data_IF_211867187833
#
_entry.id   IF_211867187833
#
_cell.length_a   1.000
_cell.length_b   1.000
_cell.length_c   1.000
_cell.angle_alpha   90.00
_cell.angle_beta   90.00
_cell.angle_gamma   90.00
#
_symmetry.space_group_name_H-M   'P 1'
#
loop_
_entity.id
_entity.type
_entity.pdbx_description
1 polymer ?
#
# COMPACT_ATOMS: atom_id res chain seq x y z
N UNK A 1 1.03 -36.78 -32.59
CA UNK A 1 2.58 -36.63 -31.97
C UNK A 1 2.22 -35.02 -30.73
N UNK A 2 1.19 -34.92 -30.16
CA UNK A 2 0.50 -33.56 -29.32
C UNK A 2 1.91 -33.14 -28.59
N UNK A 3 2.87 -32.74 -28.70
CA UNK A 3 3.92 -31.76 -27.78
C UNK A 3 2.82 -31.05 -26.79
N UNK A 4 2.72 -31.36 -25.97
CA UNK A 4 2.03 -30.49 -24.54
C UNK A 4 3.19 -29.54 -24.86
N UNK A 5 3.27 -28.29 -25.32
CA UNK A 5 3.80 -26.87 -25.13
C UNK A 5 3.40 -26.64 -23.53
N UNK A 6 4.43 -27.27 -22.51
CA UNK A 6 4.30 -26.78 -21.41
C UNK A 6 4.28 -25.64 -20.94
N UNK A 7 3.26 -24.78 -20.94
CA UNK A 7 3.21 -23.14 -21.06
C UNK A 7 4.06 -22.96 -19.44
N UNK A 8 5.16 -22.14 -19.72
CA UNK A 8 5.58 -21.64 -18.35
C UNK A 8 4.20 -20.88 -17.55
N UNK A 9 4.51 -21.25 -16.13
CA UNK A 9 3.92 -20.62 -14.86
C UNK A 9 3.63 -19.28 -15.47
N UNK A 10 2.83 -18.30 -15.52
CA UNK A 10 2.41 -17.22 -15.78
C UNK A 10 2.91 -16.44 -14.41
N UNK A 11 3.57 -15.33 -14.38
CA UNK A 11 3.58 -15.13 -12.41
C UNK A 11 2.60 -14.10 -12.20
N UNK A 12 1.69 -14.12 -11.05
CA UNK A 12 1.10 -12.99 -10.49
C UNK A 12 2.09 -11.76 -10.40
N UNK A 13 3.06 -11.49 -10.20
CA UNK A 13 4.31 -10.44 -10.20
C UNK A 13 5.48 -11.02 -10.39
N UNK A 14 6.13 -10.41 -11.36
CA UNK A 14 7.15 -10.99 -12.23
C UNK A 14 8.59 -10.05 -12.04
N UNK A 15 9.26 -10.66 -10.44
CA UNK A 15 10.42 -9.86 -9.87
C UNK A 15 11.44 -10.49 -10.57
N UNK A 16 11.68 -11.90 -11.16
CA UNK A 16 12.61 -12.39 -12.15
C UNK A 16 13.19 -11.64 -13.32
N UNK A 17 11.99 -10.97 -13.59
CA UNK A 17 12.05 -9.97 -15.18
C UNK A 17 12.46 -8.80 -14.64
N UNK A 18 12.35 -7.76 -13.50
CA UNK A 18 12.55 -7.12 -12.58
C UNK A 18 14.38 -7.14 -12.68
N UNK A 19 14.66 -8.28 -11.76
CA UNK A 19 16.03 -8.48 -11.82
C UNK A 19 16.81 -8.56 -12.53
N UNK A 20 16.59 -9.52 -13.99
CA UNK A 20 16.90 -9.63 -15.04
C UNK A 20 17.26 -8.12 -16.08
N UNK A 21 16.30 -7.18 -16.05
CA UNK A 21 16.24 -5.93 -16.48
C UNK A 21 17.59 -4.99 -15.99
N UNK A 22 17.37 -5.08 -14.43
CA UNK A 22 18.53 -4.31 -13.63
C UNK A 22 19.56 -4.80 -13.89
N UNK A 23 20.33 -6.13 -14.09
CA UNK A 23 21.19 -6.62 -14.45
C UNK A 23 22.66 -6.55 -13.19
N UNK A 24 23.46 -6.35 -13.94
CA UNK A 24 24.98 -6.05 -13.46
C UNK A 24 24.99 -5.07 -12.86
N UNK A 25 24.08 -4.05 -12.71
CA UNK A 25 24.26 -2.92 -11.94
C UNK A 25 23.29 -3.02 -10.62
N UNK A 26 22.55 -3.93 -10.38
CA UNK A 26 22.08 -4.53 -9.14
C UNK A 26 23.07 -5.09 -8.58
N UNK A 27 23.91 -6.28 -9.05
CA UNK A 27 24.87 -6.92 -8.12
C UNK A 27 25.78 -5.74 -7.77
N UNK A 28 26.52 -4.94 -8.42
CA UNK A 28 27.34 -4.20 -8.54
C UNK A 28 27.14 -2.88 -7.15
N UNK A 29 25.47 -2.82 -6.85
CA UNK A 29 25.39 -2.10 -5.72
C UNK A 29 24.89 -3.00 -4.64
N UNK A 30 24.73 -3.99 -4.62
CA UNK A 30 24.84 -5.01 -3.42
C UNK A 30 26.64 -4.96 -3.34
N UNK A 31 27.43 -5.34 -4.17
CA UNK A 31 28.84 -5.67 -3.79
C UNK A 31 29.26 -4.21 -3.39
N UNK A 32 29.05 -2.80 -3.30
CA UNK A 32 29.14 -1.84 -2.81
C UNK A 32 29.33 -2.15 -1.38
N UNK A 33 27.98 -2.45 -1.09
CA UNK A 33 27.61 -2.20 0.49
C UNK A 33 28.95 -4.08 1.06
N UNK A 34 28.72 -4.99 0.78
CA UNK A 34 28.95 -5.66 0.48
C UNK A 34 30.84 -5.77 1.26
N UNK A 35 31.57 -4.44 0.11
CA UNK A 35 32.98 -4.07 0.48
C UNK A 35 33.31 -3.48 1.76
N UNK A 36 32.40 -2.23 2.04
CA UNK A 36 32.39 -1.12 2.94
C UNK A 36 31.57 -1.67 4.37
N UNK A 37 31.31 -2.80 4.22
CA UNK A 37 30.61 -3.44 5.51
C UNK A 37 29.58 -2.62 6.52
N UNK A 38 29.07 -1.56 5.97
CA UNK A 38 28.22 -0.24 6.78
C UNK A 38 26.78 -1.14 6.26
N UNK A 39 26.63 -2.33 7.28
CA UNK A 39 25.18 -2.76 6.90
C UNK A 39 23.68 -1.87 7.30
N UNK A 40 24.40 -1.33 8.13
CA UNK A 40 23.32 0.16 8.87
C UNK A 40 23.52 1.03 8.82
N UNK A 41 22.73 2.36 8.60
CA UNK A 41 23.62 3.45 8.81
C UNK A 41 24.14 4.14 7.36
N UNK A 42 24.24 2.96 6.56
CA UNK A 42 25.22 3.07 5.17
C UNK A 42 25.25 4.52 4.63
N UNK A 43 26.12 4.60 3.96
CA UNK A 43 25.47 6.03 2.75
C UNK A 43 24.44 5.72 1.71
N UNK A 44 24.18 4.78 1.35
CA UNK A 44 23.28 4.57 0.33
C UNK A 44 21.77 4.81 1.54
N UNK A 45 21.57 4.66 2.91
CA UNK A 45 20.40 5.00 3.30
C UNK A 45 20.35 6.42 3.25
N UNK A 46 21.72 6.89 3.26
CA UNK A 46 21.03 8.61 3.30
C UNK A 46 20.77 9.37 2.00
N UNK A 47 21.32 8.67 1.08
CA UNK A 47 20.79 8.80 -0.62
C UNK A 47 19.51 8.16 -0.93
N UNK A 48 19.35 6.96 -0.45
CA UNK A 48 17.41 6.64 -0.68
C UNK A 48 16.61 7.55 0.11
N UNK A 49 16.77 7.81 1.19
CA UNK A 49 15.65 9.01 2.17
C UNK A 49 16.19 10.39 0.97
N UNK A 50 17.07 10.95 0.83
CA UNK A 50 17.10 11.97 -0.78
C UNK A 50 16.60 11.84 -1.86
N UNK A 51 16.79 10.63 -2.24
CA UNK A 51 16.20 10.63 -3.50
C UNK A 51 14.57 10.33 -3.29
N UNK A 52 14.11 9.10 -2.49
CA UNK A 52 12.75 9.35 -2.20
C UNK A 52 11.78 10.32 -1.90
N UNK A 53 12.20 11.60 -1.00
CA UNK A 53 11.71 13.34 -1.42
C UNK A 53 11.94 13.63 -1.91
N UNK A 54 13.15 13.62 -3.41
CA UNK A 54 12.98 14.25 -3.70
C UNK A 54 11.80 13.90 -5.23
N UNK A 55 11.69 12.06 -5.15
CA UNK A 55 11.16 12.08 -6.16
C UNK A 55 9.33 12.11 -5.75
N UNK A 56 8.79 12.33 -4.78
CA UNK A 56 7.61 12.59 -4.39
C UNK A 56 7.13 14.40 -3.91
N UNK A 57 8.85 14.61 -3.97
CA UNK A 57 8.61 16.28 -4.02
C UNK A 57 8.40 16.72 -2.21
N UNK A 58 8.59 16.00 -1.42
CA UNK A 58 8.68 16.01 0.04
C UNK A 58 9.92 16.47 0.65
N UNK A 59 9.55 17.15 1.80
CA UNK A 59 11.05 17.94 2.53
C UNK A 59 12.03 16.79 3.23
N UNK A 60 11.55 15.60 3.62
CA UNK A 60 12.01 14.91 4.29
C UNK A 60 11.77 13.48 3.84
N UNK A 61 12.17 12.17 4.26
CA UNK A 61 12.05 10.82 4.49
C UNK A 61 12.86 10.43 5.35
N UNK A 62 12.14 9.51 5.66
CA UNK A 62 13.12 8.47 6.88
C UNK A 62 12.46 6.60 6.41
N UNK A 63 13.50 6.16 6.04
CA UNK A 63 13.80 4.84 5.70
C UNK A 63 13.63 3.71 7.09
N UNK A 64 12.41 2.81 7.36
CA UNK A 64 12.11 1.73 8.36
C UNK A 64 11.96 0.48 7.69
N UNK A 65 11.72 -0.33 8.99
CA UNK A 65 11.94 -1.99 8.28
C UNK A 65 10.51 -2.29 7.61
N UNK A 66 9.63 -1.51 7.58
CA UNK A 66 8.51 -2.23 6.87
C UNK A 66 7.19 -1.39 6.56
N UNK A 67 6.28 -1.36 5.98
CA UNK A 67 5.41 -0.60 5.96
C UNK A 67 4.59 -0.26 7.12
N UNK A 68 4.32 -1.30 7.44
CA UNK A 68 3.71 -1.48 9.30
C UNK A 68 4.51 -0.87 10.20
N UNK A 69 5.75 -0.27 10.37
CA UNK A 69 6.92 0.08 11.11
C UNK A 69 6.74 1.49 10.64
N UNK A 70 6.03 1.41 9.66
CA UNK A 70 6.03 3.13 9.06
C UNK A 70 4.85 3.78 9.72
N UNK A 71 3.65 3.46 9.60
CA UNK A 71 2.68 3.50 10.11
C UNK A 71 2.90 3.63 11.68
N UNK A 72 3.50 2.93 12.60
CA UNK A 72 3.38 2.75 14.04
C UNK A 72 4.35 3.96 14.28
N UNK A 73 5.44 3.77 13.31
CA UNK A 73 6.41 4.99 13.84
C UNK A 73 5.65 6.78 13.79
N UNK A 74 5.30 6.67 12.99
CA UNK A 74 4.41 8.07 12.90
C UNK A 74 3.07 8.06 14.30
N UNK A 75 2.73 7.05 14.19
CA UNK A 75 1.69 6.95 15.62
C UNK A 75 1.92 7.01 16.87
N UNK A 76 3.11 6.50 17.06
CA UNK A 76 4.13 6.55 18.07
C UNK A 76 4.54 8.13 18.08
N UNK A 77 5.42 8.66 17.12
CA UNK A 77 6.06 10.07 17.63
C UNK A 77 5.02 10.96 17.55
N UNK A 78 3.81 10.84 17.63
CA UNK A 78 2.68 11.72 17.95
C UNK A 78 1.32 11.22 18.79
N UNK A 79 2.05 10.45 19.44
CA UNK A 79 1.71 10.61 21.19
C UNK A 79 0.59 9.55 21.25
N UNK A 80 -0.29 8.83 19.78
CA UNK A 80 -1.47 8.32 19.66
C UNK A 80 -1.38 6.71 20.92
N UNK A 81 -2.10 6.66 21.62
CA UNK A 81 -2.33 5.81 22.98
C UNK A 81 -3.96 5.83 23.29
N UNK A 82 -3.95 4.82 24.33
CA UNK A 82 -5.24 4.77 25.59
C UNK A 82 -6.12 6.12 24.76
N UNK A 83 -7.42 5.64 24.61
CA UNK A 83 -8.50 6.87 24.59
C UNK A 83 -8.44 7.41 23.50
N UNK A 84 -7.01 7.32 22.62
CA UNK A 84 -7.18 7.82 21.39
C UNK A 84 -8.38 7.01 20.39
N UNK A 85 -8.60 7.60 19.09
CA UNK A 85 -9.04 6.67 18.25
C UNK A 85 -8.31 7.45 17.00
N UNK A 86 -8.29 6.26 16.00
CA UNK A 86 -8.14 6.54 14.41
C UNK A 86 -8.80 6.01 13.66
N UNK A 87 -8.90 6.41 12.75
CA UNK A 87 -9.97 6.06 11.37
C UNK A 87 -9.55 5.30 10.61
N UNK A 88 -9.99 4.28 9.99
CA UNK A 88 -8.94 3.42 8.93
C UNK A 88 -10.28 2.79 8.47
N UNK A 89 -10.07 2.51 7.12
CA UNK A 89 -10.85 1.82 5.89
C UNK A 89 -10.95 0.50 5.99
N UNK A 90 -11.82 -0.10 6.67
CA UNK A 90 -12.31 -1.50 6.89
C UNK A 90 -12.17 -2.59 5.92
N UNK A 91 -11.54 -1.94 4.39
CA UNK A 91 -11.41 -2.92 3.27
C UNK A 91 -9.86 -2.63 2.42
N UNK A 92 -9.05 -3.42 4.16
CA UNK A 92 -7.43 -2.64 3.49
C UNK A 92 -6.51 -4.08 4.05
N UNK A 93 -5.82 -3.54 3.71
CA UNK A 93 -4.37 -4.85 4.82
C UNK A 93 -4.43 -4.40 6.04
N UNK A 94 -4.09 -5.63 6.86
CA UNK A 94 -4.70 -5.62 8.16
C UNK A 94 -3.83 -4.36 8.86
N UNK A 95 -2.27 -3.98 8.23
CA UNK A 95 -0.96 -3.43 8.92
C UNK A 95 -1.99 -1.97 9.00
N UNK A 96 -2.81 -1.65 8.96
CA UNK A 96 -3.50 -0.33 8.70
C UNK A 96 -4.30 0.12 10.64
N UNK A 97 -4.77 -0.96 10.61
CA UNK A 97 -5.65 -0.80 11.84
C UNK A 97 -4.77 -2.03 12.51
N UNK A 98 -3.95 -2.92 12.31
CA UNK A 98 -2.85 -3.09 13.33
C UNK A 98 -1.88 -2.36 14.23
N UNK A 99 -1.71 -1.12 13.48
CA UNK A 99 -0.45 -0.49 13.63
C UNK A 99 -0.87 0.63 14.81
N UNK A 100 -2.42 1.17 14.66
CA UNK A 100 -3.23 1.54 15.69
C UNK A 100 -3.92 0.82 17.19
N UNK A 101 -3.95 -0.34 16.78
CA UNK A 101 -3.87 -0.78 18.30
C UNK A 101 -2.82 -1.40 18.79
N UNK A 102 -1.47 -1.71 18.54
CA UNK A 102 -0.02 -1.94 18.92
C UNK A 102 0.28 -0.35 19.51
N UNK A 103 -0.61 0.64 19.21
CA UNK A 103 -0.25 1.98 20.27
C UNK A 103 -0.94 1.78 20.94
N UNK A 104 -2.31 1.03 21.55
CA UNK A 104 -3.31 1.14 23.05
C UNK A 104 -4.14 1.65 22.39
N UNK A 105 -4.75 2.74 20.87
CA UNK A 105 -5.45 3.14 20.32
C UNK A 105 -6.35 2.15 19.72
N UNK A 106 -7.81 2.49 19.72
CA UNK A 106 -8.48 2.35 19.33
C UNK A 106 -9.07 2.78 17.56
N UNK A 107 -8.40 1.61 16.41
CA UNK A 107 -9.39 1.55 15.15
C UNK A 107 -10.48 1.46 15.62
N UNK A 108 -11.23 3.05 14.55
CA UNK A 108 -12.96 2.91 14.35
C UNK A 108 -12.91 2.88 12.98
N UNK A 109 -12.91 1.66 12.63
CA UNK A 109 -13.22 1.22 11.32
C UNK A 109 -14.34 1.59 10.64
N UNK A 110 -14.34 2.04 9.43
CA UNK A 110 -15.09 3.02 7.95
C UNK A 110 -15.41 2.38 7.25
N UNK A 111 -16.64 2.31 5.92
CA UNK A 111 -16.77 1.97 4.98
C UNK A 111 -15.68 2.68 4.09
N UNK A 112 -15.97 1.80 2.69
CA UNK A 112 -15.30 2.40 1.45
C UNK A 112 -16.10 2.49 0.23
N UNK A 113 -15.71 3.18 -0.98
CA UNK A 113 -16.24 3.76 -1.92
C UNK A 113 -16.32 2.54 -2.77
N UNK A 114 -17.65 1.97 -3.81
CA UNK A 114 -17.65 0.47 -4.17
C UNK A 114 -17.14 0.35 -5.74
N UNK A 115 -16.59 1.75 -6.48
CA UNK A 115 -15.75 1.93 -7.10
C UNK A 115 -14.32 2.03 -7.21
N UNK A 116 -13.60 2.54 -5.96
CA UNK A 116 -12.48 3.26 -6.01
C UNK A 116 -11.91 2.22 -5.05
N UNK A 117 -12.82 1.47 -4.22
CA UNK A 117 -12.09 0.89 -2.80
C UNK A 117 -11.51 1.65 -2.04
N UNK A 118 -11.58 3.04 -1.95
CA UNK A 118 -10.63 3.88 -1.15
C UNK A 118 -11.85 4.43 -0.34
N UNK A 119 -11.49 5.10 0.91
CA UNK A 119 -12.29 5.27 2.19
C UNK A 119 -13.37 6.62 1.44
N UNK A 120 -14.42 5.99 2.26
CA UNK A 120 -15.72 6.75 1.99
C UNK A 120 -15.94 8.24 3.09
N UNK A 121 -15.96 9.20 2.30
CA UNK A 121 -16.09 10.35 2.95
C UNK A 121 -17.13 10.33 3.90
N UNK A 122 -18.03 9.84 3.58
CA UNK A 122 -19.40 9.85 4.44
C UNK A 122 -18.94 8.91 5.07
N UNK A 123 -18.73 7.89 5.46
CA UNK A 123 -18.58 6.87 6.43
C UNK A 123 -17.75 7.10 7.07
N UNK A 124 -16.83 8.43 6.75
CA UNK A 124 -15.50 8.93 7.69
C UNK A 124 -16.37 9.54 8.73
N UNK A 125 -17.08 10.87 8.25
CA UNK A 125 -18.26 11.44 8.95
C UNK A 125 -18.93 10.73 10.38
N UNK A 126 -19.26 9.80 9.90
CA UNK A 126 -19.84 8.81 10.88
C UNK A 126 -18.62 7.71 11.20
N UNK A 127 -17.69 7.22 11.78
CA UNK A 127 -16.93 6.42 12.29
C UNK A 127 -16.18 7.91 13.29
N UNK A 128 -16.67 8.89 12.65
CA UNK A 128 -15.71 10.28 13.76
C UNK A 128 -16.79 10.04 15.16
N UNK A 129 -18.28 10.31 14.51
CA UNK A 129 -19.35 10.26 15.27
C UNK A 129 -19.59 9.38 16.35
N UNK A 130 -19.03 8.45 15.68
CA UNK A 130 -19.61 6.81 16.71
C UNK A 130 -17.71 7.20 17.78
N UNK A 131 -16.84 7.63 17.00
CA UNK A 131 -15.55 7.36 18.00
C UNK A 131 -16.46 8.28 19.47
N UNK A 132 -16.35 9.56 18.75
CA UNK A 132 -17.16 10.73 19.76
C UNK A 132 -18.47 10.09 20.81
N UNK A 133 -19.36 9.77 20.59
CA UNK A 133 -20.44 8.32 21.10
C UNK A 133 -20.13 7.90 22.04
N UNK A 134 -18.34 7.33 21.80
CA UNK A 134 -17.95 6.13 22.45
C UNK A 134 -16.85 6.53 23.57
N UNK A 135 -16.94 8.22 23.57
CA UNK A 135 -16.04 9.00 24.28
C UNK A 135 -14.76 8.47 24.19
N UNK A 136 -14.36 8.20 23.07
CA UNK A 136 -12.96 8.23 22.26
C UNK A 136 -12.48 9.55 21.62
N UNK A 137 -11.34 10.01 21.72
CA UNK A 137 -10.98 11.04 21.51
C UNK A 137 -10.28 10.71 19.70
N UNK A 138 -11.32 10.94 18.80
CA UNK A 138 -10.66 11.37 17.42
C UNK A 138 -9.30 11.94 17.34
N UNK A 139 -8.53 11.52 16.99
CA UNK A 139 -7.48 11.98 16.84
C UNK A 139 -6.35 11.88 15.15
N UNK A 140 -6.93 11.14 14.50
CA UNK A 140 -5.95 10.82 13.03
C UNK A 140 -7.10 9.93 11.96
N UNK A 141 -6.99 10.22 11.02
CA UNK A 141 -7.22 9.43 9.80
C UNK A 141 -6.41 8.70 9.07
N UNK A 142 -6.00 7.21 8.68
CA UNK A 142 -5.72 7.11 8.05
C UNK A 142 -6.08 6.45 6.53
N UNK A 143 -6.52 7.14 5.46
CA UNK A 143 -6.71 7.14 4.00
C UNK A 143 -5.52 6.10 3.67
N UNK A 144 -6.01 4.90 2.85
CA UNK A 144 -5.26 3.64 2.28
C UNK A 144 -5.66 4.19 0.85
N UNK A 145 -4.34 4.26 -0.16
CA UNK A 145 -3.94 4.10 -1.48
C UNK A 145 -4.11 2.87 -2.09
N UNK A 146 -5.46 2.11 -2.15
CA UNK A 146 -5.77 0.82 -1.93
C UNK A 146 -5.56 0.60 -3.55
N UNK A 147 -4.61 -0.20 -3.80
CA UNK A 147 -4.55 -1.28 -4.89
C UNK A 147 -3.40 -0.75 -6.18
N UNK A 148 -3.20 0.74 -5.65
CA UNK A 148 -2.00 1.71 -6.30
C UNK A 148 -2.96 2.92 -7.15
N UNK A 149 -3.96 3.34 -6.46
CA UNK A 149 -4.84 4.51 -6.79
C UNK A 149 -5.05 5.48 -5.81
N UNK A 150 -4.63 6.67 -5.49
CA UNK A 150 -5.19 7.50 -4.72
C UNK A 150 -5.86 7.99 -4.09
N UNK A 151 -6.58 7.86 -2.48
CA UNK A 151 -7.58 8.29 -1.87
C UNK A 151 -7.67 9.49 -2.47
N UNK A 152 -9.08 9.96 -2.13
CA UNK A 152 -10.13 11.86 -2.48
C UNK A 152 -9.20 12.46 -1.27
N UNK A 153 -7.72 12.48 -0.98
CA UNK A 153 -7.03 13.48 0.11
C UNK A 153 -8.02 14.94 0.15
N UNK A 154 -8.22 15.77 -0.89
CA UNK A 154 -9.24 16.50 -0.75
C UNK A 154 -10.66 16.65 0.19
N UNK A 155 -11.45 15.64 0.13
CA UNK A 155 -12.33 15.45 0.48
C UNK A 155 -11.81 14.89 2.14
N UNK A 156 -10.78 13.72 2.04
CA UNK A 156 -10.12 13.32 3.62
C UNK A 156 -9.57 14.85 4.09
N UNK A 157 -8.90 15.48 3.75
CA UNK A 157 -8.19 16.83 4.39
C UNK A 157 -9.25 17.44 5.15
N UNK A 158 -10.59 18.06 4.07
CA UNK A 158 -11.29 18.99 4.76
C UNK A 158 -12.18 18.31 5.57
N UNK A 159 -12.19 16.75 6.15
CA UNK A 159 -13.08 16.93 7.21
C UNK A 159 -11.90 16.31 7.99
N UNK A 160 -10.79 16.05 7.88
CA UNK A 160 -10.06 16.04 8.92
C UNK A 160 -9.45 17.55 10.08
N UNK A 161 -9.21 18.61 8.80
CA UNK A 161 -9.10 20.33 9.43
C UNK A 161 -10.24 20.30 10.20
N UNK A 162 -11.89 20.43 9.73
CA UNK A 162 -13.29 20.77 10.40
C UNK A 162 -12.85 20.13 11.92
N UNK A 163 -12.33 18.77 12.27
CA UNK A 163 -12.30 18.01 13.23
C UNK A 163 -11.08 17.61 14.05
N UNK A 164 -9.85 18.54 13.27
CA UNK A 164 -8.82 18.77 14.41
C UNK A 164 -7.95 17.31 14.31
N UNK A 165 -7.92 16.55 12.89
CA UNK A 165 -7.37 15.46 12.99
C UNK A 165 -6.06 15.25 12.37
N UNK A 166 -5.18 14.69 12.77
CA UNK A 166 -4.13 14.77 11.26
C UNK A 166 -4.44 13.45 10.23
N UNK A 167 -4.02 13.43 9.14
CA UNK A 167 -3.63 12.50 7.91
C UNK A 167 -2.28 11.89 8.09
N UNK A 168 -2.30 10.95 7.98
CA UNK A 168 -1.43 9.77 8.30
C UNK A 168 -2.05 8.99 6.39
N UNK A 169 -1.35 9.27 5.25
CA UNK A 169 -1.43 8.60 4.43
C UNK A 169 -1.04 6.86 4.61
N UNK A 170 -1.55 6.26 4.13
CA UNK A 170 -1.50 4.62 3.70
C UNK A 170 -1.12 4.55 2.60
N UNK A 171 0.43 4.87 1.69
CA UNK A 171 0.40 4.64 0.19
C UNK A 171 1.33 3.23 -0.08
N UNK A 172 1.12 2.11 0.66
CA UNK A 172 2.04 0.72 0.67
C UNK A 172 1.72 0.64 -0.62
N UNK A 173 0.10 0.50 -1.29
CA UNK A 173 0.45 0.09 -2.28
C UNK A 173 0.75 1.14 -3.71
N UNK A 174 -0.18 2.84 -3.43
CA UNK A 174 -0.17 3.84 -4.20
C UNK A 174 1.34 4.41 -4.38
N UNK A 175 2.58 4.18 -3.79
CA UNK A 175 3.58 5.19 -4.11
C UNK A 175 4.02 5.12 -5.37
N UNK A 176 3.94 6.55 -5.88
CA UNK A 176 4.55 6.64 -7.23
C UNK A 176 3.66 7.21 -7.99
N UNK A 177 2.10 7.14 -7.70
CA UNK A 177 0.52 7.36 -8.51
C UNK A 177 0.95 8.74 -8.13
N UNK A 178 -0.39 9.24 -8.63
CA UNK A 178 -0.37 11.10 -8.67
C UNK A 178 -1.94 11.19 -8.32
N UNK A 179 -2.40 12.57 -7.37
CA UNK A 179 -3.57 12.57 -6.98
C UNK A 179 -3.44 14.76 -7.35
N UNK A 180 -4.07 14.32 -8.46
CA UNK A 180 -4.42 15.63 -9.41
C UNK A 180 -3.26 16.89 -9.55
N UNK A 181 -1.93 15.86 -10.34
CA UNK A 181 -0.71 16.40 -10.53
C UNK A 181 0.08 16.33 -9.69
N UNK A 182 0.01 16.38 -8.32
CA UNK A 182 0.54 15.62 -7.06
C UNK A 182 1.36 14.64 -7.11
N UNK A 183 2.62 13.85 -6.70
CA UNK A 183 2.99 12.58 -6.64
C UNK A 183 2.58 12.38 -4.95
N UNK A 184 2.20 11.53 -4.65
CA UNK A 184 1.74 10.45 -3.56
C UNK A 184 2.77 10.65 -3.26
N UNK A 185 2.91 11.47 -1.54
CA UNK A 185 4.17 11.29 -0.49
C UNK A 185 4.26 12.50 0.05
N UNK A 186 2.87 13.64 -0.02
CA UNK A 186 3.36 14.90 0.11
C UNK A 186 1.42 15.37 1.15
N UNK A 187 0.79 14.47 1.02
CA UNK A 187 -0.41 14.31 1.49
C UNK A 187 -0.54 14.23 2.89
N UNK A 188 -1.44 14.95 3.97
CA UNK A 188 -1.82 14.94 5.40
C UNK A 188 -0.01 15.51 5.82
N UNK A 189 0.20 15.02 7.53
CA UNK A 189 1.31 15.00 8.06
C UNK A 189 2.14 14.34 7.94
N UNK A 190 2.09 13.09 7.36
CA UNK A 190 3.02 12.27 6.47
C UNK A 190 2.47 11.29 6.15
N UNK A 191 3.22 10.61 4.89
CA UNK A 191 3.15 9.50 4.13
C UNK A 191 4.27 8.59 4.40
N UNK A 192 2.99 6.99 5.03
CA UNK A 192 3.81 5.61 5.27
C UNK A 192 3.82 5.07 3.62
N UNK A 193 4.75 4.44 3.19
CA UNK A 193 4.91 3.30 2.22
C UNK A 193 5.58 2.16 2.72
N UNK A 194 5.84 1.44 1.75
CA UNK A 194 5.90 -0.18 2.05
C UNK A 194 7.30 -0.47 0.62
N UNK A 195 8.17 -0.93 1.32
CA UNK A 195 8.75 -1.63 0.09
C UNK A 195 8.91 -3.63 0.34
N UNK A 196 8.22 -3.84 0.33
CA UNK A 196 7.92 -5.44 0.54
C UNK A 196 7.89 -6.20 -1.03
N UNK A 197 8.38 -7.11 -1.21
CA UNK A 197 9.15 -7.70 -2.52
C UNK A 197 8.20 -7.18 -3.20
N UNK A 198 6.82 -7.47 -3.30
CA UNK A 198 5.63 -7.39 -4.28
C UNK A 198 4.82 -6.37 -4.29
N UNK A 199 5.46 -5.19 -4.00
CA UNK A 199 4.93 -4.15 -3.84
C UNK A 199 5.53 -3.14 -5.22
N UNK A 200 4.75 -2.32 -5.89
CA UNK A 200 5.13 -1.32 -6.81
C UNK A 200 7.05 -1.24 -6.94
N UNK A 201 7.45 -0.14 -5.82
CA UNK A 201 8.55 -0.47 -5.22
C UNK A 201 9.32 -1.42 -4.20
N UNK A 202 9.55 -2.38 -4.69
CA UNK A 202 9.75 -3.83 -3.94
C UNK A 202 11.43 -3.32 -4.01
N UNK A 203 11.88 -3.66 -2.19
CA UNK A 203 13.27 -4.34 -2.38
C UNK A 203 13.27 -6.11 -2.08
N UNK A 204 14.47 -6.39 -1.88
CA UNK A 204 14.84 -7.66 -1.56
C UNK A 204 14.55 -8.78 -0.47
N UNK A 205 13.52 -8.05 0.77
CA UNK A 205 13.12 -8.49 1.71
C UNK A 205 11.94 -7.14 2.72
N UNK A 206 12.32 -7.23 3.47
CA UNK A 206 10.99 -6.17 4.13
C UNK A 206 11.71 -4.76 3.78
N UNK A 207 10.68 -3.91 3.97
CA UNK A 207 10.97 -2.58 3.94
C UNK A 207 10.15 -1.29 3.92
N UNK A 208 10.64 0.05 4.56
CA UNK A 208 8.98 1.00 4.02
C UNK A 208 10.26 2.18 4.62
N UNK A 209 9.01 3.09 4.09
CA UNK A 209 9.51 4.77 4.59
C UNK A 209 8.47 5.62 4.85
N UNK A 210 8.84 6.59 5.87
CA UNK A 210 8.06 7.74 6.18
C UNK A 210 7.85 8.99 5.15
N UNK A 211 7.10 9.80 4.43
CA UNK A 211 7.78 10.95 3.65
C UNK A 211 6.84 12.02 4.48
N UNK A 212 7.60 13.23 4.68
CA UNK A 212 6.86 14.51 5.77
C UNK A 212 7.35 15.69 5.10
N UNK A 213 6.96 16.66 5.41
CA UNK A 213 7.26 18.08 5.09
C UNK A 213 7.65 18.55 6.97
N UNK A 214 7.05 18.02 7.84
CA UNK A 214 7.31 18.78 9.02
C UNK A 214 8.61 18.09 10.05
N UNK A 215 9.91 18.66 10.48
CA UNK A 215 10.96 18.77 11.16
C UNK A 215 11.05 18.36 12.14
N UNK A 216 9.98 18.58 12.78
CA UNK A 216 10.03 17.87 14.42
C UNK A 216 9.41 16.72 14.15
N UNK A 217 8.57 16.62 13.19
CA UNK A 217 8.14 15.06 13.53
C UNK A 217 9.18 13.90 12.93
N UNK A 218 10.34 14.69 11.66
CA UNK A 218 11.39 13.67 10.85
C UNK A 218 12.20 13.78 12.51
N UNK A 219 12.82 14.66 13.33
CA UNK A 219 13.51 14.56 14.87
C UNK A 219 12.85 13.16 15.44
N UNK A 220 11.78 13.08 15.44
CA UNK A 220 10.92 12.35 16.22
C UNK A 220 11.18 10.55 15.94
N UNK A 221 10.98 10.65 14.31
CA UNK A 221 10.55 9.43 13.73
C UNK A 221 12.48 8.88 13.49
N UNK A 222 13.42 9.70 13.28
CA UNK A 222 14.53 9.06 13.75
C UNK A 222 14.85 8.81 15.23
N UNK A 223 14.19 9.23 16.12
CA UNK A 223 14.63 8.80 17.73
C UNK A 223 13.71 7.55 17.75
N UNK A 224 12.79 7.38 17.28
CA UNK A 224 11.62 6.00 17.41
C UNK A 224 12.23 4.75 16.57
N UNK A 225 12.80 5.48 15.42
CA UNK A 225 13.43 4.10 14.41
C UNK A 225 14.64 3.44 15.27
N UNK A 226 15.13 4.24 16.44
CA UNK A 226 16.67 3.68 16.55
C UNK A 226 16.39 3.47 18.62
N UNK A 227 15.13 3.36 19.09
CA UNK A 227 15.19 2.27 20.50
C UNK A 227 14.75 3.89 21.21
N UNK A 228 14.11 5.23 20.55
CA UNK A 228 14.21 6.80 21.47
C UNK A 228 14.92 7.14 21.75
N UNK A 229 16.09 7.09 21.50
CA UNK A 229 17.85 7.86 21.48
C UNK A 229 17.27 9.12 21.59
N UNK A 230 17.98 10.11 22.34
CA UNK A 230 17.92 11.45 22.42
C UNK A 230 19.45 11.65 21.63
N UNK A 231 19.78 13.23 22.41
CA UNK A 231 21.46 13.41 22.26
C UNK A 231 22.54 12.48 22.79
N UNK A 232 22.41 11.86 23.92
CA UNK A 232 23.14 11.03 24.62
C UNK A 232 22.90 9.77 24.02
N UNK A 233 23.91 9.16 24.21
CA UNK A 233 24.01 7.75 23.23
C UNK A 233 23.23 6.97 24.51
N UNK A 234 23.52 7.13 25.51
CA UNK A 234 22.70 6.25 26.80
C UNK A 234 21.47 6.77 27.44
N UNK A 235 20.85 7.76 26.87
CA UNK A 235 19.72 8.42 27.64
C UNK A 235 18.27 8.07 26.01
N UNK A 236 17.79 7.77 26.70
CA UNK A 236 16.65 6.60 25.44
C UNK A 236 15.07 7.74 26.35
N UNK A 237 15.33 8.89 25.36
CA UNK A 237 14.40 9.96 25.70
C UNK A 237 12.95 9.46 25.26
N UNK A 238 12.61 8.43 24.52
CA UNK A 238 10.94 7.85 24.58
C UNK A 238 11.46 6.71 24.30
N UNK A 239 10.26 6.06 24.33
CA UNK A 239 9.75 4.43 23.74
C UNK A 239 10.19 4.72 22.00
N UNK A 240 10.65 3.32 21.61
CA UNK A 240 11.21 3.39 19.92
C UNK A 240 11.26 1.59 19.93
N UNK A 241 11.46 1.62 18.69
CA UNK A 241 11.52 0.19 17.99
C UNK A 241 13.04 0.38 17.48
N UNK A 242 13.24 -0.98 17.02
CA UNK A 242 14.62 -1.68 16.32
C UNK A 242 13.81 -1.45 14.55
N UNK A 243 13.48 0.03 14.05
CA UNK A 243 12.71 0.02 13.20
C UNK A 243 13.79 0.86 11.74
N UNK A 244 14.74 -0.24 11.52
CA UNK A 244 15.70 0.53 10.89
C UNK A 244 15.93 0.00 9.11
N UNK A 245 15.82 0.46 8.08
CA UNK A 245 16.10 -0.32 7.09
C UNK A 245 17.44 -0.91 6.68
N UNK A 246 17.84 -1.80 6.54
CA UNK A 246 19.34 -2.37 6.05
C UNK A 246 19.67 -2.13 4.97
N UNK A 247 21.44 -1.45 4.91
CA UNK A 247 21.63 -0.48 3.86
C UNK A 247 21.57 -1.42 2.58
N UNK A 248 21.95 -2.89 2.41
CA UNK A 248 21.68 -3.27 1.27
C UNK A 248 20.12 -3.01 0.46
N UNK A 249 19.25 -3.23 0.96
CA UNK A 249 17.91 -2.93 0.70
C UNK A 249 17.99 -2.09 0.07
N UNK A 250 18.48 -1.02 0.66
CA UNK A 250 18.30 0.97 0.18
C UNK A 250 19.36 0.71 -1.29
N UNK A 251 20.21 -0.30 -1.45
CA UNK A 251 20.90 -0.07 -2.42
C UNK A 251 20.15 -1.07 -3.75
N UNK A 252 19.31 -1.55 -3.26
CA UNK A 252 18.37 -2.61 -3.87
C UNK A 252 17.48 -1.51 -4.67
N UNK A 253 16.83 -0.69 -3.46
CA UNK A 253 16.09 0.35 -3.75
C UNK A 253 16.60 1.31 -4.64
N UNK A 254 17.72 1.99 -4.41
CA UNK A 254 17.89 2.52 -5.08
C UNK A 254 18.51 2.68 -7.03
N UNK A 255 18.83 1.07 -6.98
CA UNK A 255 18.81 0.83 -8.33
C UNK A 255 17.16 0.56 -8.86
N UNK A 256 16.64 0.06 -8.51
CA UNK A 256 14.41 -0.17 -8.72
C UNK A 256 14.29 1.39 -8.81
N UNK A 257 14.81 2.38 -8.28
CA UNK A 257 13.88 3.82 -8.47
C UNK A 257 14.37 4.19 -9.75
N UNK A 258 15.80 4.23 -10.55
CA UNK A 258 16.04 4.72 -11.63
C UNK A 258 14.84 4.00 -12.67
N UNK A 259 14.17 3.18 -12.90
CA UNK A 259 13.36 2.77 -13.53
C UNK A 259 11.68 2.28 -13.03
N UNK A 260 11.48 3.06 -11.98
CA UNK A 260 10.39 3.12 -11.54
C UNK A 260 9.46 3.22 -12.38
N UNK A 261 9.31 4.63 -12.57
CA UNK A 261 8.62 5.71 -13.74
C UNK A 261 8.33 4.70 -15.24
N UNK A 262 9.25 3.87 -15.79
CA UNK A 262 9.15 3.35 -16.91
C UNK A 262 8.08 1.87 -16.59
N UNK A 263 8.24 1.27 -15.53
CA UNK A 263 7.41 0.13 -14.79
C UNK A 263 6.02 0.99 -14.56
N UNK A 264 5.58 2.10 -14.09
CA UNK A 264 4.66 2.41 -13.81
C UNK A 264 3.81 2.68 -15.66
N UNK A 265 4.75 3.47 -16.10
CA UNK A 265 4.08 3.64 -17.78
C UNK A 265 3.44 2.26 -18.27
N UNK A 266 4.30 1.33 -17.97
CA UNK A 266 4.16 -0.58 -18.39
C UNK A 266 2.92 -0.90 -17.90
N UNK A 267 2.81 -0.62 -16.59
CA UNK A 267 1.37 -0.94 -15.81
C UNK A 267 0.36 -0.34 -16.61
N UNK A 268 0.74 0.82 -16.64
CA UNK A 268 -0.59 1.45 -17.54
C UNK A 268 -1.10 0.97 -18.74
N UNK A 269 -0.40 0.68 -19.04
CA UNK A 269 -0.43 -0.23 -20.48
C UNK A 269 -1.55 -1.10 -20.22
N UNK A 270 -0.88 -2.06 -19.30
CA UNK A 270 -1.34 -3.41 -19.57
C UNK A 270 -2.93 -3.36 -18.43
N UNK A 271 -3.03 -2.30 -17.59
CA UNK A 271 -4.00 -2.12 -16.72
C UNK A 271 -6.10 -1.40 -18.29
N UNK A 272 -4.99 -0.58 -19.06
CA UNK A 272 -5.70 -0.30 -20.47
C UNK A 272 -6.03 -1.29 -21.07
N UNK A 273 -5.12 -2.38 -21.62
CA UNK A 273 -5.74 -3.81 -22.40
C UNK A 273 -6.55 -4.07 -21.16
N UNK A 274 -6.84 -4.62 -20.10
CA UNK A 274 -7.17 -5.53 -19.54
C UNK A 274 -8.83 -4.70 -19.33
N UNK A 275 -8.84 -3.35 -18.97
CA UNK A 275 -9.97 -2.19 -18.99
C UNK A 275 -10.78 -2.65 -19.78
N UNK A 276 -10.03 -2.45 -21.67
CA UNK A 276 -11.14 -2.46 -22.51
C UNK A 276 -11.12 -3.55 -22.90
N UNK A 277 -10.23 -4.63 -22.67
CA UNK A 277 -11.41 -6.12 -23.04
C UNK A 277 -12.05 -6.84 -22.04
N UNK A 278 -12.24 -6.15 -20.78
CA UNK A 278 -13.44 -7.18 -19.67
C UNK A 278 -14.18 -6.18 -19.19
N UNK A 279 -14.17 -4.42 -19.66
CA UNK A 279 -15.52 -3.95 -19.19
C UNK A 279 -16.71 -4.48 -19.38
N UNK A 280 -16.98 -5.12 -20.29
CA UNK A 280 -18.34 -5.60 -20.73
C UNK A 280 -18.81 -6.89 -20.22
N UNK A 281 -18.01 -7.73 -19.50
CA UNK A 281 -18.14 -8.80 -18.69
C UNK A 281 -17.93 -8.62 -17.03
N UNK A 282 -17.01 -7.65 -16.69
CA UNK A 282 -16.98 -7.91 -15.36
C UNK A 282 -17.17 -6.09 -14.78
N UNK A 283 -16.74 -5.66 -13.70
CA UNK A 283 -16.68 -4.39 -12.66
C UNK A 283 -15.56 -4.18 -13.36
N UNK A 284 -14.61 -3.69 -14.12
CA UNK A 284 -13.20 -2.89 -13.82
C UNK A 284 -13.37 -1.89 -13.08
N UNK A 285 -11.46 -1.62 -12.56
CA UNK A 285 -11.43 -0.43 -11.43
C UNK A 285 -11.58 0.85 -12.20
N UNK A 286 -11.80 2.20 -11.56
CA UNK A 286 -11.89 3.23 -12.33
C UNK A 286 -11.16 4.13 -11.66
N UNK A 287 -10.49 4.57 -12.08
CA UNK A 287 -9.58 5.83 -12.29
C UNK A 287 -10.55 7.07 -11.65
N UNK A 288 -10.32 7.62 -10.54
CA UNK A 288 -10.70 9.05 -10.73
C UNK A 288 -9.95 10.03 -11.57
N UNK A 289 -10.64 11.24 -12.18
CA UNK A 289 -10.18 12.26 -12.39
C UNK A 289 -9.42 12.49 -12.40
N UNK A 290 -7.89 13.64 -13.14
CA UNK A 290 -7.04 13.73 -12.39
C UNK A 290 -5.62 12.45 -11.35
N UNK A 291 -6.38 11.71 -10.89
CA UNK A 291 -5.31 11.05 -10.20
C UNK A 291 -4.92 9.74 -11.25
N UNK A 292 -3.69 9.28 -11.09
CA UNK A 292 -2.97 8.02 -11.76
C UNK A 292 -2.92 7.01 -10.96
N UNK A 293 -2.54 5.98 -11.29
CA UNK A 293 -2.11 4.49 -10.91
C UNK A 293 -1.20 4.09 -10.88
N UNK A 294 -0.26 3.35 -9.86
CA UNK A 294 0.80 2.61 -10.15
C UNK A 294 0.54 0.96 -10.11
N UNK A 295 -0.80 0.48 -10.04
CA UNK A 295 -1.55 -0.68 -10.48
C UNK A 295 -1.06 -1.94 -9.47
N UNK A 296 -0.93 -1.33 -8.46
CA UNK A 296 -0.24 -2.88 -7.28
C UNK A 296 -0.77 -3.94 -7.41
N UNK A 297 -1.92 -3.91 -7.87
CA UNK A 297 -2.95 -4.54 -8.27
C UNK A 297 -4.53 -4.64 -9.63
N UNK A 298 -4.32 -5.29 -10.61
CA UNK A 298 -5.32 -5.00 -11.01
C UNK A 298 -6.91 -5.81 -10.86
N UNK A 299 -7.33 -4.98 -9.75
CA UNK A 299 -8.71 -6.09 -8.66
C UNK A 299 -10.22 -5.49 -9.59
N UNK A 300 -10.58 -6.97 -10.26
CA UNK A 300 -11.79 -6.39 -10.80
C UNK A 300 -13.08 -7.18 -9.65
N UNK A 301 -14.16 -7.00 -10.06
CA UNK A 301 -15.42 -7.49 -9.57
C UNK A 301 -16.16 -8.13 -10.27
N UNK A 302 -16.37 -9.31 -9.86
CA UNK A 302 -17.36 -10.30 -10.76
C UNK A 302 -18.83 -9.75 -10.38
N UNK A 303 -19.19 -10.08 -11.26
CA UNK A 303 -21.10 -10.33 -11.84
C UNK A 303 -21.60 -10.97 -10.94
N UNK A 304 -22.65 -10.40 -10.14
CA UNK A 304 -23.77 -11.03 -9.10
C UNK A 304 -24.15 -12.38 -9.56
N UNK A 305 -24.17 -13.65 -9.02
CA UNK A 305 -24.20 -14.55 -9.21
C UNK A 305 -23.02 -15.54 -9.84
N UNK A 306 -22.23 -15.20 -9.85
CA UNK A 306 -20.87 -15.78 -9.96
C UNK A 306 -20.29 -15.95 -8.99
N UNK A 307 -19.60 -17.43 -8.69
CA UNK A 307 -19.12 -17.82 -7.18
C UNK A 307 -17.51 -17.42 -7.89
N UNK A 308 -16.82 -16.93 -6.45
CA UNK A 308 -15.78 -16.69 -7.01
C UNK A 308 -14.56 -17.67 -6.39
N UNK A 309 -15.19 -18.66 -5.82
CA UNK A 309 -14.05 -19.77 -6.09
C UNK A 309 -13.93 -20.60 -7.31
N UNK A 310 -14.92 -21.03 -7.09
CA UNK A 310 -15.07 -22.00 -8.78
C UNK A 310 -14.71 -21.09 -9.73
N UNK A 311 -14.88 -19.39 -10.22
CA UNK A 311 -14.14 -18.87 -11.51
C UNK A 311 -12.62 -18.40 -11.06
N UNK A 312 -12.00 -18.88 -9.94
CA UNK A 312 -10.91 -18.75 -9.61
C UNK A 312 -10.22 -20.30 -9.68
N UNK A 313 -10.58 -21.26 -9.41
CA UNK A 313 -10.03 -22.75 -9.86
C UNK A 313 -10.57 -22.95 -11.05
N UNK A 314 -11.41 -21.91 -12.25
CA UNK A 314 -11.49 -22.37 -13.37
C UNK A 314 -9.87 -21.69 -14.02
N UNK A 315 -10.03 -20.44 -13.86
CA UNK A 315 -8.88 -19.91 -14.02
C UNK A 315 -7.21 -21.13 -13.54
N UNK A 316 -7.24 -20.98 -12.09
CA UNK A 316 -5.97 -22.11 -11.74
C UNK A 316 -5.55 -23.31 -12.93
N UNK A 317 -7.14 -23.61 -12.89
CA UNK A 317 -6.90 -25.15 -14.01
C UNK A 317 -5.88 -24.95 -15.64
N UNK A 318 -6.15 -23.74 -15.80
CA UNK A 318 -5.39 -23.24 -17.10
C UNK A 318 -4.73 -21.89 -16.81
N UNK A 319 -4.25 -22.77 -15.83
CA UNK A 319 -2.81 -22.29 -15.28
C UNK A 319 -2.06 -20.42 -14.81
N UNK A 320 -3.56 -19.91 -14.65
CA UNK A 320 -3.90 -18.26 -14.98
C UNK A 320 -3.50 -18.15 -13.12
N UNK A 321 -2.66 -17.60 -12.76
CA UNK A 321 -2.75 -17.40 -10.92
C UNK A 321 -3.65 -16.19 -10.74
N UNK A 322 -4.34 -16.20 -9.40
CA UNK A 322 -4.88 -15.26 -9.04
C UNK A 322 -5.27 -15.00 -7.64
N UNK A 323 -5.82 -13.73 -7.33
CA UNK A 323 -5.20 -13.51 -5.84
C UNK A 323 -6.54 -12.41 -5.18
N UNK A 324 -6.75 -12.81 -4.17
CA UNK A 324 -8.28 -12.10 -3.34
C UNK A 324 -7.84 -11.16 -2.61
N UNK A 325 -7.82 -9.68 -2.57
CA UNK A 325 -7.43 -8.85 -1.54
C UNK A 325 -8.60 -8.51 -1.53
N UNK A 326 -9.30 -8.01 -0.55
CA UNK A 326 -9.50 -9.10 1.02
C UNK A 326 -10.53 -10.10 0.92
N UNK A 327 -10.35 -11.41 1.36
CA UNK A 327 -11.59 -12.10 1.32
C UNK A 327 -11.96 -11.88 2.83
N UNK A 328 -11.89 -10.99 3.59
CA UNK A 328 -12.56 -10.60 5.04
C UNK A 328 -12.45 -9.39 4.86
N UNK A 329 -12.91 -8.31 5.83
CA UNK A 329 -12.91 -6.93 5.45
C UNK A 329 -12.21 -7.06 7.65
N UNK A 330 -11.39 -6.06 7.81
CA UNK A 330 -10.81 -5.69 8.75
C UNK A 330 -11.80 -6.29 10.17
N UNK A 331 -12.91 -5.23 10.29
CA UNK A 331 -13.61 -5.42 11.32
C UNK A 331 -14.48 -7.22 11.14
N UNK A 332 -14.12 -7.81 10.40
CA UNK A 332 -15.07 -9.40 10.42
C UNK A 332 -13.77 -10.05 10.89
N UNK A 333 -12.35 -9.88 10.74
CA UNK A 333 -11.49 -10.59 11.45
C UNK A 333 -11.36 -11.30 12.47
N UNK A 334 -10.78 -11.90 13.00
CA UNK A 334 -10.99 -12.20 14.25
C UNK A 334 -9.89 -11.61 15.43
N UNK A 335 -9.46 -10.95 15.34
CA UNK A 335 -7.60 -10.11 15.87
C UNK A 335 -8.97 -8.58 16.27
N UNK A 336 -9.77 -8.32 14.84
CA UNK A 336 -10.14 -7.02 14.84
C UNK A 336 -11.75 -6.66 15.20
N UNK A 337 -12.32 -7.53 15.38
CA UNK A 337 -13.76 -7.38 15.28
C UNK A 337 -14.52 -7.14 16.49
N UNK A 338 -13.51 -6.54 17.44
CA UNK A 338 -13.81 -6.29 18.75
C UNK A 338 -13.42 -4.45 18.95
N UNK A 339 -13.07 -4.25 17.80
CA UNK A 339 -13.04 -2.60 17.59
C UNK A 339 -14.47 -2.10 17.11
N UNK A 340 -14.57 -0.73 17.27
CA UNK A 340 -15.87 -0.70 16.52
C UNK A 340 -15.61 0.16 15.05
N UNK A 341 -17.04 -0.05 14.60
CA UNK A 341 -17.56 0.35 12.87
C UNK A 341 -18.30 1.42 13.07
N UNK A 342 -18.14 2.02 12.15
CA UNK A 342 -19.40 3.32 12.12
C UNK A 342 -20.36 2.93 11.99
N UNK A 343 -21.28 4.01 12.71
CA UNK A 343 -22.64 3.60 12.74
C UNK A 343 -23.20 3.60 11.30
N UNK A 344 -24.12 2.42 11.12
CA UNK A 344 -24.70 2.08 9.73
C UNK A 344 -24.37 0.75 9.45
N UNK A 345 -23.30 -0.01 10.18
CA UNK A 345 -22.51 -0.66 9.35
C UNK A 345 -21.26 -0.32 7.88
N UNK A 346 -20.90 -1.35 7.27
CA UNK A 346 -19.90 -1.43 6.56
C UNK A 346 -20.29 -2.07 5.38
N UNK A 347 -21.15 -2.06 4.51
CA UNK A 347 -21.78 -3.16 3.82
C UNK A 347 -21.10 -3.03 2.53
N UNK A 348 -20.55 -1.89 1.86
CA UNK A 348 -19.48 -1.72 0.86
C UNK A 348 -18.20 -2.85 0.97
N UNK A 349 -17.24 -2.47 2.06
CA UNK A 349 -16.86 -3.19 2.55
C UNK A 349 -16.62 -4.86 2.82
N UNK A 350 -18.06 -5.18 2.88
CA UNK A 350 -18.06 -6.34 3.29
C UNK A 350 -18.58 -7.36 1.70
N UNK A 351 -19.25 -6.53 1.09
CA UNK A 351 -19.57 -6.69 -0.61
C UNK A 351 -18.62 -6.98 -1.03
N UNK A 352 -17.59 -5.86 -1.46
CA UNK A 352 -16.31 -6.34 -1.63
C UNK A 352 -15.21 -7.19 -1.29
N UNK A 353 -15.54 -7.64 -0.34
CA UNK A 353 -14.99 -9.00 0.13
C UNK A 353 -15.43 -10.22 -0.13
N UNK A 354 -16.65 -10.46 -0.90
CA UNK A 354 -17.09 -11.21 -1.49
C UNK A 354 -16.90 -11.67 -3.12
N UNK A 355 -17.32 -10.24 -3.41
CA UNK A 355 -16.76 -10.23 -5.20
C UNK A 355 -15.62 -10.14 -6.11
N UNK A 356 -14.55 -9.42 -4.97
CA UNK A 356 -13.03 -8.84 -5.97
C UNK A 356 -12.46 -10.02 -6.05
N UNK A 357 -11.43 -9.97 -6.95
CA UNK A 357 -10.73 -10.95 -7.80
C UNK A 357 -9.28 -9.64 -8.42
N UNK A 358 -7.98 -10.35 -8.33
CA UNK A 358 -7.01 -9.71 -8.49
C UNK A 358 -6.27 -10.55 -9.93
N UNK A 359 -6.20 -10.16 -10.66
CA UNK A 359 -5.58 -10.55 -12.31
C UNK A 359 -3.82 -10.38 -11.70
N UNK A 360 -3.26 -11.15 -12.75
CA UNK A 360 -1.76 -10.74 -12.75
C UNK A 360 -1.31 -9.55 -13.53
N UNK A 361 -0.97 -8.81 -12.31
CA UNK A 361 -0.66 -7.69 -12.62
C UNK A 361 1.14 -7.32 -12.70
N UNK A 362 1.87 -6.95 -13.89
CA UNK A 362 3.08 -6.58 -13.44
C UNK A 362 3.55 -5.69 -15.06
N UNK A 363 4.66 -4.63 -14.68
CA UNK A 363 5.49 -3.63 -16.04
C UNK A 363 6.24 -5.33 -17.12
N UNK A 364 6.22 -6.46 -16.96
CA UNK A 364 6.59 -7.29 -17.97
C UNK A 364 5.60 -8.48 -18.25
N UNK A 365 4.06 -8.05 -18.26
CA UNK A 365 2.77 -8.60 -19.06
C UNK A 365 3.18 -8.47 -20.24
N UNK A 366 3.88 -9.31 -21.06
CA UNK A 366 3.39 -9.47 -22.51
C UNK A 366 1.78 -9.41 -22.80
N UNK A 367 1.88 -9.34 -24.38
CA UNK A 367 0.17 -8.74 -25.19
C UNK A 367 -0.12 -9.97 -25.16
N UNK A 368 0.84 -10.82 -25.52
CA UNK A 368 -0.27 -13.03 -26.45
C UNK A 368 -0.08 -13.24 -24.54
N UNK A 369 0.45 -13.05 -23.37
CA UNK A 369 0.65 -13.44 -22.27
C UNK A 369 -1.06 -13.17 -22.13
N UNK A 370 -0.67 -12.12 -21.68
CA UNK A 370 -2.40 -10.92 -21.87
C UNK A 370 -3.49 -11.26 -22.38
N UNK A 371 -3.43 -11.80 -23.59
CA UNK A 371 -4.39 -12.17 -24.50
C UNK A 371 -5.09 -13.24 -23.76
N UNK A 372 -4.20 -14.40 -23.42
CA UNK A 372 -4.76 -15.54 -23.27
C UNK A 372 -5.55 -15.58 -21.48
N UNK A 373 -4.59 -14.70 -20.91
CA UNK A 373 -5.46 -14.31 -19.24
C UNK A 373 -6.90 -13.90 -19.85
N UNK A 374 -7.20 -13.22 -20.79
CA UNK A 374 -8.40 -12.36 -21.02
C UNK A 374 -9.42 -12.92 -21.78
N UNK A 375 -8.85 -14.47 -22.68
CA UNK A 375 -9.52 -15.23 -23.15
C UNK A 375 -10.59 -16.12 -22.20
N UNK A 376 -9.10 -16.49 -21.10
CA UNK A 376 -9.97 -17.33 -19.95
C UNK A 376 -10.49 -17.05 -19.23
N UNK A 377 -10.51 -15.56 -19.12
CA UNK A 377 -11.28 -14.89 -18.06
C UNK A 377 -12.79 -14.63 -18.60
N UNK A 378 -12.94 -13.96 -19.49
CA UNK A 378 -14.14 -14.58 -20.51
C UNK A 378 -15.10 -15.38 -20.61
N UNK A 379 -13.99 -16.53 -21.01
CA UNK A 379 -14.19 -17.94 -21.29
C UNK A 379 -15.13 -18.09 -19.84
N UNK A 380 -14.66 -17.99 -18.98
CA UNK A 380 -14.77 -18.68 -17.16
C UNK A 380 -15.93 -17.73 -16.82
N UNK A 381 -16.56 -16.87 -17.73
CA UNK A 381 -17.68 -15.92 -17.09
C UNK A 381 -19.13 -16.51 -18.39
N UNK A 382 -18.79 -16.97 -19.28
CA UNK A 382 -20.06 -17.65 -20.42
C UNK A 382 -20.36 -18.65 -20.00
#
# INVERSE_FOLDING_TARGET
MNQHLRHQPIPFIDTAAQRQRLGKSLDDAVARVLAHCQFLGGPEIIQLEAELAAYCGAKYAVSCSSGTDALLMVLMAQGIGPGDAVLCPSFTFCATGEAVALTGATPVFVDVLEDTFNIDPASLRRGIATAKRLGLKPKAVIPVDLFGQSADHDAVAAIAADEGLFVLDDAAQGFGASYKGRRIGTFGLATATSFYPAKPLGCFGDGGAILTDDAGLLERLRSVRAHGGGSDKYDNVRLGLTARLDTIQAAVLLEKLKIFDDEIAARNVVAERYTAALADVVKVPRLVDGCTSVWAQYTIRLPKGVDRDTFAAALKAQGIPTAIYYPKSMHQQTAYRIFPSADGGLPVSEQLSSDVISLPMHAYLDEATQGRIIDVVRGALA
#
